data_IF_358828378098
#
_entry.id   IF_358828378098
#
_cell.length_a   1.000
_cell.length_b   1.000
_cell.length_c   1.000
_cell.angle_alpha   90.00
_cell.angle_beta   90.00
_cell.angle_gamma   90.00
#
_symmetry.space_group_name_H-M   'P 1'
#
loop_
_entity.id
_entity.type
_entity.pdbx_description
1 polymer ?
#
# COMPACT_ATOMS: atom_id res chain seq x y z
N UNK A 1 71.41 -4.09 -1.58
CA UNK A 1 69.51 -4.35 -1.55
C UNK A 1 68.97 -2.83 -1.06
N UNK A 2 67.57 -2.71 -1.85
CA UNK A 2 66.91 -1.56 -1.69
C UNK A 2 65.74 -2.02 -0.62
N UNK A 3 65.90 -1.20 0.17
CA UNK A 3 64.04 -1.63 0.91
C UNK A 3 63.15 -0.13 0.84
N UNK A 4 62.43 -0.33 -0.26
CA UNK A 4 61.55 0.96 -0.50
C UNK A 4 60.66 0.99 0.29
N UNK A 5 60.21 1.83 1.91
CA UNK A 5 59.12 1.47 2.72
C UNK A 5 57.86 2.59 1.66
N UNK A 6 56.39 1.85 1.37
CA UNK A 6 55.59 1.92 0.73
C UNK A 6 54.84 2.61 1.27
N UNK A 7 54.56 4.22 1.65
CA UNK A 7 53.50 5.14 2.08
C UNK A 7 52.57 4.92 1.31
N UNK A 8 51.39 4.29 2.34
CA UNK A 8 50.24 3.96 1.51
C UNK A 8 49.22 4.86 1.77
N UNK A 9 48.63 5.64 0.51
CA UNK A 9 48.35 6.87 0.24
C UNK A 9 46.71 6.55 0.99
N UNK A 10 46.70 6.94 2.28
CA UNK A 10 44.93 6.87 2.37
C UNK A 10 44.00 7.55 1.75
N UNK A 11 43.32 6.94 0.65
CA UNK A 11 42.62 7.74 -0.30
C UNK A 11 41.22 8.26 0.55
N UNK A 12 40.96 9.80 0.80
CA UNK A 12 40.15 10.52 1.23
C UNK A 12 38.54 10.04 0.92
N UNK A 13 38.02 9.07 1.35
CA UNK A 13 36.74 8.88 0.35
C UNK A 13 35.75 10.43 0.68
N UNK A 14 36.12 10.92 -1.01
CA UNK A 14 35.08 12.40 -0.73
C UNK A 14 33.96 12.17 -0.66
N UNK A 15 33.04 12.20 0.48
CA UNK A 15 31.54 11.96 0.19
C UNK A 15 30.81 13.49 -0.55
N UNK A 16 31.13 13.35 -2.13
CA UNK A 16 30.00 14.15 -2.94
C UNK A 16 28.58 14.13 -2.09
N UNK A 17 28.50 15.81 -1.52
CA UNK A 17 26.93 15.38 -0.35
C UNK A 17 26.31 16.00 -1.91
N UNK A 18 25.79 14.67 -2.12
CA UNK A 18 24.39 14.76 -3.52
C UNK A 18 23.07 15.06 -2.35
N UNK A 19 22.36 16.47 -2.90
CA UNK A 19 21.24 17.09 -2.27
C UNK A 19 20.35 16.31 -2.01
N UNK A 20 19.70 15.69 -0.84
CA UNK A 20 19.19 14.66 -0.58
C UNK A 20 17.45 14.83 -1.35
N UNK A 21 17.58 14.06 -1.89
CA UNK A 21 15.75 14.06 -2.52
C UNK A 21 14.77 13.13 -1.85
N UNK A 22 13.58 13.80 -2.15
CA UNK A 22 12.40 13.89 -1.09
C UNK A 22 11.44 12.60 -1.88
N UNK A 23 10.66 11.86 -1.22
CA UNK A 23 9.80 11.25 -1.83
C UNK A 23 8.48 10.78 -0.83
N UNK A 24 7.83 10.24 -1.38
CA UNK A 24 6.57 9.67 -0.17
C UNK A 24 6.15 8.22 -0.65
N UNK A 25 6.15 7.76 0.35
CA UNK A 25 5.90 6.39 0.42
C UNK A 25 4.84 5.61 1.49
N UNK A 26 3.68 4.91 1.08
CA UNK A 26 2.54 4.99 1.45
C UNK A 26 2.48 3.38 2.45
N UNK A 27 1.71 3.78 3.40
CA UNK A 27 1.35 1.87 4.24
C UNK A 27 0.19 2.77 4.24
N UNK A 28 -0.74 1.47 5.68
CA UNK A 28 -2.16 1.44 5.51
C UNK A 28 -2.66 1.28 7.18
N UNK A 29 -2.41 2.09 7.81
CA UNK A 29 -2.48 2.31 9.30
C UNK A 29 -3.91 1.47 9.85
N UNK A 30 -4.72 0.88 9.18
CA UNK A 30 -5.98 0.29 9.42
C UNK A 30 -6.25 -1.02 8.97
N UNK A 31 -6.63 -2.24 9.82
CA UNK A 31 -6.15 -3.41 9.56
C UNK A 31 -7.07 -3.72 8.39
N UNK A 32 -6.07 -4.68 7.48
CA UNK A 32 -6.82 -4.92 6.03
C UNK A 32 -6.40 -6.30 6.03
N UNK A 33 -7.46 -7.49 5.62
CA UNK A 33 -7.02 -8.94 5.45
C UNK A 33 -6.02 -9.20 3.92
N UNK A 34 -5.03 -9.52 3.41
CA UNK A 34 -4.62 -9.82 2.37
C UNK A 34 -4.02 -11.06 2.18
N UNK A 35 -4.11 -12.51 1.39
CA UNK A 35 -4.27 -13.83 1.67
C UNK A 35 -4.38 -14.02 3.08
N UNK A 36 -5.11 -14.13 3.75
CA UNK A 36 -5.17 -14.76 5.02
C UNK A 36 -4.17 -13.55 6.36
N UNK A 37 -3.76 -12.93 6.09
CA UNK A 37 -2.87 -12.05 6.68
C UNK A 37 -3.28 -10.59 7.31
N UNK A 38 -3.13 -10.04 8.02
CA UNK A 38 -3.03 -8.23 7.95
C UNK A 38 -1.98 -7.34 7.27
N UNK A 39 -1.99 -6.65 6.86
CA UNK A 39 -1.29 -5.49 6.40
C UNK A 39 -0.76 -4.35 6.73
N UNK A 40 -1.43 -4.32 8.35
CA UNK A 40 -1.88 -3.07 8.72
C UNK A 40 -0.16 -2.68 9.16
N UNK A 41 0.08 -1.25 9.01
CA UNK A 41 1.38 -0.64 9.22
C UNK A 41 0.64 0.81 9.45
N UNK A 42 1.03 1.26 10.49
CA UNK A 42 0.41 2.60 10.99
C UNK A 42 2.06 3.31 11.53
N UNK A 43 1.79 4.72 11.91
CA UNK A 43 2.73 5.36 12.09
C UNK A 43 3.66 5.18 13.59
N UNK A 44 2.29 4.42 14.30
CA UNK A 44 2.94 4.17 15.61
C UNK A 44 3.80 3.08 15.62
N UNK A 45 3.66 1.78 14.69
CA UNK A 45 3.96 0.78 14.25
C UNK A 45 5.54 0.87 13.80
N UNK A 46 5.74 2.08 13.27
CA UNK A 46 6.65 2.63 12.17
C UNK A 46 7.80 3.27 13.67
N UNK A 47 7.20 4.11 14.48
CA UNK A 47 7.87 5.23 15.50
C UNK A 47 8.57 3.70 16.60
N UNK A 48 7.91 2.82 16.97
CA UNK A 48 8.11 1.48 17.38
C UNK A 48 9.15 0.52 17.03
N UNK A 49 8.91 0.39 16.19
CA UNK A 49 10.42 -0.55 15.36
C UNK A 49 10.98 0.61 15.24
N UNK A 50 10.93 1.81 14.88
CA UNK A 50 12.47 2.97 14.27
C UNK A 50 12.78 2.66 13.33
N UNK A 51 13.31 1.36 12.72
CA UNK A 51 13.84 1.22 11.19
C UNK A 51 12.84 -0.27 10.74
N UNK A 52 12.74 0.20 9.37
CA UNK A 52 11.86 -1.86 8.67
C UNK A 52 12.20 -1.14 7.25
N UNK A 53 12.65 -2.76 7.16
CA UNK A 53 12.18 -3.22 5.57
C UNK A 53 10.89 -2.41 4.66
N UNK A 54 11.13 -1.46 3.45
CA UNK A 54 9.91 -1.33 2.86
C UNK A 54 9.44 -2.44 2.30
N UNK A 55 9.02 -3.46 2.46
CA UNK A 55 8.90 -4.68 1.61
C UNK A 55 7.15 -4.61 0.89
N UNK A 56 6.46 -6.13 0.14
CA UNK A 56 5.78 -5.61 -0.27
C UNK A 56 5.19 -4.77 -1.63
N UNK A 57 6.26 -4.68 -2.24
CA UNK A 57 6.14 -2.83 -3.22
C UNK A 57 5.89 -4.08 -4.35
N UNK A 58 4.54 -4.60 -5.24
CA UNK A 58 4.37 -5.07 -6.19
C UNK A 58 4.11 -4.50 -7.50
N UNK A 59 4.52 -2.97 -7.52
CA UNK A 59 4.38 -2.42 -8.76
C UNK A 59 5.62 -2.14 -9.17
N UNK A 60 5.91 -2.21 -10.79
CA UNK A 60 6.89 -2.42 -11.51
C UNK A 60 7.87 -0.74 -11.38
N UNK A 61 7.14 0.27 -11.61
CA UNK A 61 7.45 1.66 -11.13
C UNK A 61 7.79 1.99 -9.62
N UNK A 62 7.17 2.03 -9.18
CA UNK A 62 7.24 2.02 -7.39
C UNK A 62 8.67 1.25 -7.23
N UNK A 63 8.70 -0.02 -7.38
CA UNK A 63 10.32 -0.82 -7.42
C UNK A 63 11.30 -0.45 -8.39
N UNK A 64 11.31 0.16 -9.54
CA UNK A 64 12.31 0.94 -9.96
C UNK A 64 12.80 2.18 -9.16
N UNK A 65 11.58 3.20 -9.11
CA UNK A 65 11.97 4.49 -8.16
C UNK A 65 12.56 3.73 -6.73
N UNK A 66 12.44 3.36 -6.04
CA UNK A 66 13.35 2.60 -4.91
C UNK A 66 14.69 1.93 -5.60
N UNK A 67 14.18 1.17 -6.65
CA UNK A 67 15.66 0.74 -7.07
C UNK A 67 16.84 1.26 -7.45
N UNK A 68 16.05 2.00 -8.11
CA UNK A 68 17.55 2.72 -9.26
C UNK A 68 17.73 4.75 -9.01
N UNK A 69 16.56 4.77 -7.63
CA UNK A 69 16.50 6.56 -7.94
C UNK A 69 17.02 6.85 -6.38
N UNK A 70 16.25 6.39 -5.05
CA UNK A 70 16.87 6.15 -3.89
C UNK A 70 18.06 6.26 -3.52
N UNK A 71 18.28 7.28 -2.74
CA UNK A 71 19.65 6.83 -1.96
C UNK A 71 20.02 6.93 -0.59
N UNK A 72 21.35 6.66 0.61
CA UNK A 72 21.11 7.09 1.59
C UNK A 72 21.06 8.24 2.06
N UNK A 73 20.39 8.13 3.28
CA UNK A 73 20.10 9.74 3.19
C UNK A 73 18.94 11.11 2.68
N UNK A 74 18.66 9.84 1.69
CA UNK A 74 16.75 10.49 1.12
C UNK A 74 15.80 10.83 2.50
N UNK A 75 15.12 11.71 1.92
CA UNK A 75 13.76 12.47 3.04
C UNK A 75 12.49 11.34 1.95
N UNK A 76 12.09 11.75 3.14
CA UNK A 76 10.42 10.13 3.37
C UNK A 76 9.13 10.72 3.75
N UNK A 77 8.28 10.91 3.42
CA UNK A 77 6.95 11.61 3.63
C UNK A 77 6.53 9.97 4.28
N UNK A 78 6.21 9.40 5.30
CA UNK A 78 5.40 8.10 5.57
C UNK A 78 3.77 8.76 5.38
N UNK A 79 3.05 7.81 4.39
CA UNK A 79 1.57 8.47 4.25
C UNK A 79 0.71 7.41 4.55
N UNK A 80 0.03 7.42 5.34
CA UNK A 80 -1.16 6.80 6.02
C UNK A 80 -2.10 6.51 4.41
N UNK A 81 -2.44 5.33 4.00
CA UNK A 81 -3.43 5.50 3.27
C UNK A 81 -4.39 4.05 3.22
N UNK A 82 -5.77 4.36 2.48
CA UNK A 82 -7.01 3.43 2.09
C UNK A 82 -7.11 3.69 3.77
N UNK A 83 -6.94 4.23 4.60
CA UNK A 83 -7.58 4.48 5.57
C UNK A 83 -9.24 5.26 5.88
N UNK A 84 -9.40 5.82 7.38
CA UNK A 84 -10.85 6.77 7.37
C UNK A 84 -10.27 8.14 6.64
N UNK A 85 -8.88 8.40 7.05
CA UNK A 85 -8.73 9.29 7.20
C UNK A 85 -7.25 10.02 6.41
N UNK A 86 -7.39 9.86 5.55
CA UNK A 86 -5.94 9.20 4.50
C UNK A 86 -5.07 10.47 4.36
N UNK A 87 -3.53 10.63 4.68
CA UNK A 87 -2.62 11.92 4.76
C UNK A 87 -1.28 11.88 5.19
N UNK A 88 -0.27 12.85 5.58
CA UNK A 88 0.93 12.52 5.95
C UNK A 88 1.17 11.89 7.59
N UNK A 89 1.80 11.50 8.02
CA UNK A 89 1.90 11.12 9.66
C UNK A 89 3.06 11.49 10.12
N UNK A 90 4.01 11.08 9.08
CA UNK A 90 5.76 11.25 9.57
C UNK A 90 6.42 11.34 8.97
N UNK A 91 7.67 12.09 9.58
CA UNK A 91 8.94 11.91 7.95
C UNK A 91 9.97 10.93 8.66
N UNK A 92 10.53 10.29 8.05
CA UNK A 92 11.39 9.44 7.54
C UNK A 92 12.81 9.25 6.73
N UNK A 93 13.83 8.63 7.09
CA UNK A 93 15.16 8.62 5.55
C UNK A 93 14.95 7.34 5.29
N UNK A 94 15.18 7.22 3.97
CA UNK A 94 16.08 6.17 3.48
C UNK A 94 17.44 5.96 4.34
N UNK A 95 17.60 4.69 4.97
CA UNK A 95 18.54 4.27 6.00
C UNK A 95 19.20 3.00 5.96
N UNK A 96 20.32 2.60 5.54
CA UNK A 96 21.03 1.07 5.96
C UNK A 96 21.70 0.79 6.58
N UNK A 97 21.40 -0.29 7.74
CA UNK A 97 22.09 -0.70 8.88
C UNK A 97 22.89 -1.72 8.55
N UNK A 98 24.17 -1.91 9.14
CA UNK A 98 25.67 -2.83 8.35
C UNK A 98 25.25 -3.58 7.84
N UNK A 99 23.85 -4.69 7.98
CA UNK A 99 23.50 -5.79 7.66
C UNK A 99 23.15 -5.71 6.05
N UNK A 100 22.80 -3.72 5.69
CA UNK A 100 22.06 -4.19 4.36
C UNK A 100 23.12 -3.45 3.49
N UNK A 101 24.31 -4.00 2.58
CA UNK A 101 25.26 -2.68 2.29
C UNK A 101 25.01 -2.21 1.21
N UNK A 102 24.10 -1.95 0.60
CA UNK A 102 23.32 -1.61 -1.13
C UNK A 102 22.11 -0.55 -0.54
N UNK A 103 22.05 0.76 -1.41
CA UNK A 103 20.89 1.78 -1.21
C UNK A 103 19.19 0.98 -1.26
N UNK A 104 19.44 -0.06 -1.75
CA UNK A 104 18.31 -1.11 -2.57
C UNK A 104 18.54 -2.62 -2.33
N UNK A 105 18.00 -3.56 -1.99
CA UNK A 105 18.01 -5.05 -1.74
C UNK A 105 16.82 -5.79 -2.55
N UNK A 106 17.30 -7.00 -2.48
CA UNK A 106 16.41 -8.25 -2.92
C UNK A 106 14.66 -8.13 -2.02
N UNK A 107 13.67 -8.04 -2.06
CA UNK A 107 12.59 -8.15 -1.33
C UNK A 107 12.48 -9.75 -1.06
N UNK A 108 13.01 -10.60 0.15
CA UNK A 108 12.56 -11.73 0.21
C UNK A 108 11.23 -12.05 0.68
N UNK A 109 10.51 -11.35 0.78
CA UNK A 109 8.79 -11.62 1.29
C UNK A 109 8.17 -11.99 -0.08
N UNK A 110 8.54 -11.49 -1.14
CA UNK A 110 8.53 -12.13 -2.49
C UNK A 110 8.60 -13.99 -2.74
N UNK A 111 9.57 -14.32 -1.84
CA UNK A 111 9.24 -15.64 -1.80
C UNK A 111 9.09 -16.73 -0.80
N UNK A 112 8.20 -16.36 0.25
CA UNK A 112 8.21 -16.65 1.36
C UNK A 112 6.57 -17.09 0.66
N UNK A 113 6.28 -18.19 0.36
CA UNK A 113 4.66 -18.69 0.30
C UNK A 113 3.52 -18.04 1.44
N UNK A 114 4.46 -18.20 2.73
CA UNK A 114 2.97 -17.59 3.46
C UNK A 114 2.57 -16.11 3.67
N UNK A 115 3.41 -15.49 2.85
CA UNK A 115 3.73 -13.88 2.81
C UNK A 115 2.13 -12.87 1.83
N UNK A 116 1.31 -11.83 2.66
CA UNK A 116 0.45 -11.65 1.58
C UNK A 116 0.98 -11.37 0.39
N UNK A 117 2.00 -10.85 0.28
CA UNK A 117 2.96 -10.15 -1.05
C UNK A 117 3.82 -11.00 -2.10
N UNK A 118 3.71 -12.24 -1.37
CA UNK A 118 4.16 -13.53 -1.95
C UNK A 118 3.72 -13.38 -3.64
N UNK A 119 5.04 -13.51 -4.56
CA UNK A 119 4.48 -13.55 -5.96
C UNK A 119 5.54 -15.14 -6.76
N UNK A 120 4.76 -16.06 -7.06
CA UNK A 120 5.21 -17.50 -7.35
C UNK A 120 6.30 -17.33 -8.26
N UNK A 121 5.69 -16.25 -9.31
CA UNK A 121 6.34 -15.99 -10.87
C UNK A 121 7.82 -15.68 -10.58
N UNK A 122 8.09 -14.78 -9.00
CA UNK A 122 9.33 -14.39 -8.93
C UNK A 122 10.09 -15.71 -8.46
N UNK A 123 9.59 -16.55 -7.70
CA UNK A 123 10.19 -17.21 -6.81
C UNK A 123 10.51 -18.62 -7.99
N UNK A 124 9.93 -18.93 -9.24
CA UNK A 124 10.13 -20.11 -9.95
C UNK A 124 11.10 -19.86 -10.76
N UNK A 125 11.53 -18.59 -10.90
CA UNK A 125 13.11 -18.12 -11.74
C UNK A 125 14.26 -19.15 -11.38
N UNK A 126 15.15 -18.74 -11.95
CA UNK A 126 16.48 -19.16 -11.55
C UNK A 126 17.17 -18.16 -10.56
N UNK A 127 17.34 -19.08 -9.63
CA UNK A 127 18.70 -18.34 -8.37
C UNK A 127 19.54 -17.11 -8.87
N UNK A 128 20.12 -17.25 -9.83
CA UNK A 128 21.07 -16.64 -10.49
C UNK A 128 21.17 -15.18 -11.03
N UNK A 129 19.41 -15.68 -11.38
CA UNK A 129 18.95 -14.12 -12.52
C UNK A 129 18.64 -12.73 -11.12
N UNK A 130 18.33 -11.68 -12.03
CA UNK A 130 17.70 -10.60 -11.38
C UNK A 130 16.52 -10.48 -10.75
N UNK A 131 16.49 -10.25 -9.24
CA UNK A 131 15.21 -10.51 -8.86
C UNK A 131 14.06 -9.45 -8.60
N UNK A 132 12.81 -9.87 -8.89
CA UNK A 132 11.96 -9.18 -9.76
C UNK A 132 11.55 -8.42 -9.13
N UNK A 133 11.34 -8.32 -7.53
CA UNK A 133 11.05 -7.09 -6.57
C UNK A 133 11.99 -6.96 -5.69
N UNK A 134 12.20 -5.67 -5.22
CA UNK A 134 13.63 -4.79 -4.65
C UNK A 134 12.82 -4.39 -3.54
N UNK A 135 13.36 -3.68 -2.63
CA UNK A 135 13.28 -2.40 -1.00
C UNK A 135 14.04 -2.11 -0.40
N UNK A 136 13.66 -0.91 0.36
CA UNK A 136 14.83 -0.04 1.17
C UNK A 136 14.93 -0.42 2.32
N UNK A 137 15.30 0.10 3.01
CA UNK A 137 15.33 0.79 4.54
C UNK A 137 14.52 1.72 4.87
N UNK A 138 13.91 1.85 5.68
CA UNK A 138 13.57 3.26 6.00
C UNK A 138 13.56 3.54 7.54
N UNK A 139 14.30 4.08 8.07
CA UNK A 139 14.47 5.17 9.52
C UNK A 139 13.56 6.33 9.85
N UNK A 140 12.46 6.07 10.75
CA UNK A 140 11.75 6.99 11.63
C UNK A 140 12.46 7.96 11.70
N UNK A 141 12.21 9.45 11.61
CA UNK A 141 12.31 10.42 11.96
C UNK A 141 11.49 11.14 13.39
N UNK A 142 10.57 11.51 12.79
CA UNK A 142 9.42 11.89 13.49
C UNK A 142 8.17 11.76 13.26
N UNK A 143 7.22 12.28 13.79
CA UNK A 143 5.79 12.49 13.45
C UNK A 143 5.49 14.32 13.21
N UNK A 144 4.82 14.39 11.99
CA UNK A 144 4.57 15.72 11.73
C UNK A 144 3.67 16.15 13.15
N UNK A 145 3.91 17.42 13.52
CA UNK A 145 3.24 18.18 14.47
C UNK A 145 1.49 18.19 14.52
N UNK A 146 1.15 18.66 12.57
CA UNK A 146 -0.14 18.32 12.52
C UNK A 146 0.00 18.00 11.21
N UNK A 147 -1.13 16.72 11.36
CA UNK A 147 -1.33 15.88 10.08
C UNK A 147 -1.99 16.91 8.93
N UNK A 148 -0.82 16.59 8.13
CA UNK A 148 -1.56 16.66 6.76
C UNK A 148 -2.18 15.83 5.85
N UNK A 149 -3.61 15.75 6.19
CA UNK A 149 -4.59 15.09 5.44
C UNK A 149 -4.64 15.22 3.88
N UNK A 150 -5.10 14.14 3.03
CA UNK A 150 -4.93 14.56 1.32
C UNK A 150 -6.85 15.43 1.28
N UNK A 151 -7.17 15.31 2.35
CA UNK A 151 -8.38 16.27 2.22
C UNK A 151 -7.94 17.74 1.97
N UNK A 152 -7.05 18.02 3.45
CA UNK A 152 -6.25 19.19 3.60
C UNK A 152 -5.78 19.70 2.25
N UNK A 153 -4.54 18.83 1.72
CA UNK A 153 -3.99 19.27 0.28
C UNK A 153 -4.75 19.59 -0.83
N UNK A 154 -6.14 18.91 -0.73
CA UNK A 154 -7.18 18.98 -2.27
C UNK A 154 -7.48 20.16 -2.46
N UNK A 155 -7.90 21.03 -0.80
CA UNK A 155 -8.45 22.36 -0.70
C UNK A 155 -7.49 23.15 -0.61
N UNK A 156 -6.23 23.24 -0.35
CA UNK A 156 -5.02 23.82 -0.60
C UNK A 156 -4.74 24.21 -2.06
N UNK A 157 -4.69 23.11 -2.93
CA UNK A 157 -4.51 22.83 -4.61
C UNK A 157 -5.43 23.50 -4.75
N UNK A 158 -7.09 23.78 -4.71
CA UNK A 158 -7.80 24.19 -5.34
C UNK A 158 -8.15 25.94 -5.99
N UNK A 159 -7.49 26.41 -4.66
CA UNK A 159 -7.64 27.77 -4.65
C UNK A 159 -5.91 28.11 -5.87
N UNK A 160 -6.72 29.41 -6.22
CA UNK A 160 -5.70 30.03 -7.56
C UNK A 160 -5.13 31.39 -7.35
N UNK A 161 -5.08 31.00 -5.44
CA UNK A 161 -4.46 32.71 -5.53
C UNK A 161 -3.98 32.22 -3.67
N UNK A 162 -3.51 32.75 -3.07
CA UNK A 162 -2.83 32.77 -1.30
C UNK A 162 -4.18 33.31 -0.54
N UNK A 163 -4.62 34.72 -1.25
CA UNK A 163 -5.63 35.63 -0.62
C UNK A 163 -6.57 34.48 -0.44
N UNK A 164 -6.87 33.78 -1.52
CA UNK A 164 -8.51 32.35 -0.91
C UNK A 164 -8.25 31.73 -0.15
N UNK A 165 -6.99 31.68 0.39
CA UNK A 165 -6.65 30.34 1.50
C UNK A 165 -7.07 31.03 2.58
N UNK A 166 -7.49 31.80 3.34
CA UNK A 166 -8.06 32.66 4.19
C UNK A 166 -9.64 32.28 4.41
N UNK A 167 -9.84 32.22 3.14
CA UNK A 167 -11.57 31.18 2.81
C UNK A 167 -11.60 29.96 3.24
N UNK A 168 -10.81 29.16 3.14
CA UNK A 168 -11.23 27.70 3.70
C UNK A 168 -10.80 27.70 5.03
N UNK A 169 -11.12 28.54 5.63
CA UNK A 169 -11.22 28.09 7.16
C UNK A 169 -12.89 28.69 7.72
N UNK A 170 -13.68 27.69 8.13
CA UNK A 170 -14.79 28.02 8.36
C UNK A 170 -15.46 28.67 9.91
N UNK A 171 -14.08 28.98 10.49
CA UNK A 171 -14.31 29.54 11.93
C UNK A 171 -13.28 31.06 11.53
N UNK A 172 -14.27 31.64 12.54
CA UNK A 172 -13.70 33.72 11.99
C UNK A 172 -13.33 34.20 13.60
N UNK A 173 -13.12 33.42 14.19
CA UNK A 173 -12.24 33.73 15.84
C UNK A 173 -10.52 33.73 14.96
N UNK A 174 -10.17 32.92 14.99
CA UNK A 174 -8.94 32.53 14.59
C UNK A 174 -8.70 32.89 13.49
N UNK A 175 -8.73 34.18 13.24
CA UNK A 175 -8.10 34.46 11.62
C UNK A 175 -6.64 34.94 11.77
N UNK A 176 -6.03 34.58 12.60
CA UNK A 176 -4.25 35.31 12.76
C UNK A 176 -3.45 34.33 12.02
N UNK A 177 -4.21 32.86 11.81
CA UNK A 177 -2.95 31.93 11.33
C UNK A 177 -3.29 31.18 10.37
N UNK A 178 -4.17 31.91 9.09
CA UNK A 178 -4.89 30.89 8.28
C UNK A 178 -4.19 30.67 6.90
N UNK A 179 -2.84 29.76 7.05
CA UNK A 179 -2.11 29.25 6.22
C UNK A 179 -1.44 30.58 5.19
N UNK A 180 -1.55 31.59 5.59
CA UNK A 180 -1.07 32.45 4.36
C UNK A 180 0.45 32.84 4.77
N UNK A 181 1.48 31.51 5.27
CA UNK A 181 2.55 31.34 4.97
C UNK A 181 2.86 30.16 4.18
N UNK A 182 2.12 30.04 3.35
CA UNK A 182 2.27 29.41 2.38
C UNK A 182 2.20 30.38 1.01
N UNK A 183 2.96 30.84 0.33
CA UNK A 183 3.33 30.88 -1.22
C UNK A 183 2.69 30.57 -2.61
N UNK A 184 2.55 30.58 -3.80
CA UNK A 184 1.95 30.63 -5.01
C UNK A 184 3.09 29.40 -5.88
N UNK A 185 3.86 29.46 -5.01
CA UNK A 185 4.75 28.08 -5.67
C UNK A 185 4.98 26.99 -4.57
N UNK A 186 4.32 27.40 -3.00
CA UNK A 186 4.13 26.31 -2.60
C UNK A 186 2.90 25.62 -2.68
N UNK A 187 2.02 26.53 -3.28
CA UNK A 187 0.47 25.89 -3.71
C UNK A 187 0.68 25.23 -5.15
N UNK A 188 1.51 25.16 -5.89
CA UNK A 188 2.42 24.89 -7.08
C UNK A 188 2.53 23.49 -6.95
N UNK A 189 3.52 23.84 -6.07
CA UNK A 189 4.67 22.61 -5.77
C UNK A 189 3.89 21.34 -5.23
N UNK A 190 2.87 21.57 -4.47
CA UNK A 190 1.60 20.69 -3.71
C UNK A 190 1.03 20.10 -5.21
N UNK A 191 0.20 20.99 -5.56
CA UNK A 191 -0.49 20.85 -6.90
C UNK A 191 0.39 19.74 -8.13
N UNK A 192 1.53 20.28 -7.87
CA UNK A 192 2.49 18.99 -8.90
C UNK A 192 2.55 17.80 -8.33
N UNK A 193 2.08 17.19 -7.30
CA UNK A 193 2.49 15.97 -6.57
C UNK A 193 1.84 14.76 -7.21
N UNK A 194 2.96 13.69 -7.62
CA UNK A 194 2.16 12.71 -7.93
C UNK A 194 1.16 11.58 -6.75
N UNK A 195 0.89 12.29 -5.56
CA UNK A 195 -0.14 11.83 -4.53
C UNK A 195 -1.21 12.60 -5.42
N UNK A 196 -1.63 13.69 -5.75
CA UNK A 196 -2.76 14.17 -6.29
C UNK A 196 -3.02 13.59 -7.56
N UNK A 197 -2.77 13.45 -8.04
CA UNK A 197 -2.56 12.69 -9.60
C UNK A 197 -2.61 11.53 -10.52
N UNK A 198 -1.64 10.62 -8.91
CA UNK A 198 -1.17 9.42 -9.44
C UNK A 198 -1.58 8.26 -8.40
N UNK A 199 -2.87 8.27 -7.89
CA UNK A 199 -3.16 8.06 -6.90
C UNK A 199 -2.95 6.35 -6.87
N UNK A 200 -2.37 5.58 -7.65
CA UNK A 200 -2.48 4.04 -7.57
C UNK A 200 -0.79 3.73 -7.49
N UNK A 201 0.11 4.96 -7.39
CA UNK A 201 1.49 4.68 -7.57
C UNK A 201 1.92 5.02 -5.66
N UNK A 202 2.45 3.51 -5.15
CA UNK A 202 2.80 3.50 -3.65
C UNK A 202 3.97 4.23 -3.36
N UNK A 203 4.92 4.26 -4.49
CA UNK A 203 6.27 5.02 -3.72
C UNK A 203 5.98 5.85 -4.64
N UNK A 204 6.79 7.62 -4.93
CA UNK A 204 6.28 8.55 -5.31
C UNK A 204 7.71 9.63 -5.56
N UNK A 205 7.91 10.19 -6.41
CA UNK A 205 9.16 11.50 -5.73
C UNK A 205 8.21 12.57 -5.49
N UNK A 206 8.58 13.65 -4.66
CA UNK A 206 8.62 14.57 -4.06
C UNK A 206 8.95 15.94 -4.68
N UNK A 207 8.85 17.36 -4.68
CA UNK A 207 9.92 18.16 -5.38
C UNK A 207 10.22 18.73 -4.01
N UNK A 208 11.33 19.14 -4.17
CA UNK A 208 11.84 20.01 -2.92
C UNK A 208 10.76 21.63 -2.32
N UNK A 209 10.58 22.23 -3.57
CA UNK A 209 8.88 22.71 -2.90
C UNK A 209 7.99 22.28 -2.24
N UNK A 210 7.01 21.13 -2.62
CA UNK A 210 6.42 20.54 -2.03
C UNK A 210 7.01 19.94 -0.48
N UNK A 211 8.50 19.32 -0.57
CA UNK A 211 8.70 19.22 0.90
C UNK A 211 8.75 20.18 1.91
N UNK A 212 8.99 21.40 1.40
CA UNK A 212 9.57 22.44 2.06
C UNK A 212 7.85 22.89 2.35
N UNK A 213 7.07 23.22 1.95
CA UNK A 213 5.94 23.45 2.42
C UNK A 213 4.94 22.07 3.29
N UNK A 214 4.95 20.82 2.67
CA UNK A 214 4.67 20.25 4.06
C UNK A 214 5.56 19.94 5.37
N UNK A 215 6.64 20.48 4.93
CA UNK A 215 7.82 21.04 6.68
C UNK A 215 6.55 22.51 6.97
N UNK A 216 6.26 23.33 6.54
CA UNK A 216 5.55 24.66 6.86
C UNK A 216 4.54 24.04 7.19
N UNK A 217 3.38 23.10 6.56
CA UNK A 217 2.38 22.77 6.94
C UNK A 217 2.37 21.95 8.29
N UNK A 218 3.11 21.17 8.46
CA UNK A 218 3.34 20.24 9.94
C UNK A 218 3.73 21.26 10.71
N UNK A 219 4.58 21.92 10.71
CA UNK A 219 5.14 22.82 11.42
C UNK A 219 4.21 24.02 12.07
N UNK A 220 2.79 24.61 11.09
CA UNK A 220 2.00 25.61 11.55
C UNK A 220 0.30 25.27 11.91
N UNK A 221 0.16 24.01 11.21
CA UNK A 221 -1.25 24.21 11.39
C UNK A 221 -1.83 25.10 10.55
N UNK A 222 -3.13 25.22 11.21
CA UNK A 222 -3.76 26.72 10.71
C UNK A 222 -4.75 26.01 9.46
N UNK A 223 -5.85 24.61 9.32
CA UNK A 223 -6.79 24.20 9.04
C UNK A 223 -7.46 23.63 9.95
N UNK A 224 -8.68 23.39 9.86
CA UNK A 224 -9.80 22.35 10.80
C UNK A 224 -9.22 20.99 10.22
N UNK A 225 -8.76 20.34 11.54
CA UNK A 225 -8.58 18.98 11.58
C UNK A 225 -9.91 18.24 11.43
N UNK A 226 -11.08 19.00 11.57
CA UNK A 226 -12.59 18.50 11.49
C UNK A 226 -12.70 18.48 9.63
N UNK A 227 -12.34 18.31 9.06
CA UNK A 227 -12.43 17.99 7.39
C UNK A 227 -12.72 16.87 6.91
N UNK A 228 -14.18 16.27 8.04
CA UNK A 228 -14.37 14.75 7.95
C UNK A 228 -14.90 14.99 6.76
N UNK A 229 -14.60 13.75 6.02
CA UNK A 229 -15.14 13.81 4.23
C UNK A 229 -16.48 13.59 4.40
N UNK A 230 -17.00 14.24 3.86
CA UNK A 230 -18.54 14.83 3.12
C UNK A 230 -19.01 13.34 2.94
N UNK A 231 -19.81 12.95 3.75
CA UNK A 231 -20.05 11.48 4.04
C UNK A 231 -20.86 11.30 2.60
N UNK A 232 -20.42 10.40 1.74
CA UNK A 232 -21.13 10.68 0.67
C UNK A 232 -22.61 9.86 0.95
N UNK A 233 -23.86 10.87 0.14
CA UNK A 233 -25.01 10.66 0.84
C UNK A 233 -25.88 9.14 0.32
N UNK A 234 -25.53 8.46 1.62
CA UNK A 234 -25.99 7.06 1.42
C UNK A 234 -27.40 7.11 0.35
N UNK A 235 -27.23 6.66 -0.88
CA UNK A 235 -28.80 6.83 -1.77
C UNK A 235 -29.38 5.46 -1.26
N UNK A 236 -30.21 5.84 -0.91
CA UNK A 236 -31.72 5.41 0.18
C UNK A 236 -31.40 3.74 -0.62
N UNK A 237 -31.23 2.39 0.10
CA UNK A 237 -31.30 1.18 -0.72
C UNK A 237 -32.66 0.82 -0.73
N UNK A 238 -33.47 1.24 -1.83
CA UNK A 238 -34.80 1.22 -2.00
C UNK A 238 -34.64 -0.30 -2.57
N UNK A 239 -35.66 -0.92 -1.83
CA UNK A 239 -35.94 -2.58 -1.93
C UNK A 239 -36.46 -2.80 -3.17
N UNK A 240 -35.57 -3.38 -3.91
CA UNK A 240 -36.18 -3.90 -5.28
C UNK A 240 -37.30 -5.42 -4.82
N UNK A 241 -38.90 -5.37 -5.26
CA UNK A 241 -40.19 -6.09 -4.89
C UNK A 241 -39.31 -7.70 -5.50
N UNK A 242 -39.81 -8.52 -4.75
CA UNK A 242 -39.81 -10.10 -5.04
C UNK A 242 -40.62 -10.20 -6.17
N UNK A 243 -40.42 -10.94 -7.25
CA UNK A 243 -41.06 -11.23 -8.70
C UNK A 243 -42.17 -12.14 -7.91
N UNK A 244 -43.33 -12.32 -8.25
CA UNK A 244 -43.95 -13.30 -7.90
C UNK A 244 -43.90 -15.00 -8.63
N UNK A 245 -44.43 -15.68 -8.02
CA UNK A 245 -44.31 -16.92 -8.91
C UNK A 245 -46.04 -17.03 -9.49
N UNK A 246 -45.83 -17.45 -11.23
CA UNK A 246 -47.12 -17.94 -11.57
C UNK A 246 -47.60 -18.90 -11.53
N UNK A 247 -48.96 -19.32 -10.73
CA UNK A 247 -49.43 -20.85 -10.70
C UNK A 247 -48.94 -21.87 -11.85
N UNK A 248 -49.26 -22.91 -11.44
CA UNK A 248 -49.58 -23.96 -12.18
C UNK A 248 -51.12 -24.46 -12.58
N UNK A 249 -51.69 -24.38 -14.05
CA UNK A 249 -52.80 -24.68 -14.15
C UNK A 249 -52.88 -25.99 -15.57
N UNK A 250 -53.08 -27.13 -15.57
CA UNK A 250 -53.82 -28.43 -16.94
C UNK A 250 -54.61 -27.54 -17.78
N UNK A 251 -54.73 -27.78 -18.91
CA UNK A 251 -55.65 -28.30 -19.65
C UNK A 251 -55.37 -29.40 -20.96
N UNK A 252 -56.41 -30.02 -21.11
CA UNK A 252 -56.33 -30.65 -22.14
C UNK A 252 -56.90 -30.01 -23.50
N UNK A 253 -57.03 -30.51 -24.87
CA UNK A 253 -56.63 -31.85 -25.48
C UNK A 253 -56.47 -31.80 -26.89
N UNK A 254 -55.86 -32.64 -27.58
CA UNK A 254 -56.40 -32.99 -28.91
C UNK A 254 -55.09 -32.18 -30.34
N UNK A 255 -53.97 -33.10 -30.88
CA UNK A 255 -54.23 -33.79 -31.42
C UNK A 255 -52.65 -33.87 -32.13
N UNK A 256 -52.22 -35.03 -32.78
CA UNK A 256 -52.40 -36.17 -33.53
C UNK A 256 -51.46 -37.16 -33.84
N UNK A 257 -51.81 -38.59 -34.11
CA UNK A 257 -50.94 -39.25 -35.25
C UNK A 257 -49.72 -40.38 -34.67
N UNK A 258 -49.42 -40.86 -35.60
CA UNK A 258 -49.07 -42.45 -35.16
C UNK A 258 -47.16 -42.23 -35.02
N UNK A 259 -46.36 -43.01 -34.19
CA UNK A 259 -46.18 -44.10 -34.30
C UNK A 259 -45.34 -44.90 -32.90
N UNK A 260 -44.98 -46.58 -32.98
CA UNK A 260 -43.16 -46.72 -32.93
C UNK A 260 -43.45 -47.20 -31.50
N UNK A 261 -43.80 -48.57 -31.43
CA UNK A 261 -43.57 -49.82 -30.86
C UNK A 261 -42.61 -50.00 -29.40
N UNK A 262 -43.38 -50.63 -28.34
CA UNK A 262 -42.79 -51.70 -27.54
C UNK A 262 -41.70 -51.35 -26.57
N UNK A 263 -42.01 -51.44 -24.93
CA UNK A 263 -42.18 -52.52 -24.42
C UNK A 263 -40.47 -53.12 -24.23
N UNK A 264 -39.49 -53.70 -23.12
CA UNK A 264 -39.94 -53.70 -21.53
C UNK A 264 -39.04 -53.04 -20.46
N UNK A 265 -39.42 -53.14 -19.47
CA UNK A 265 -40.06 -53.30 -18.36
C UNK A 265 -39.05 -54.52 -17.48
N UNK A 266 -39.39 -53.87 -16.03
CA UNK A 266 -38.66 -55.18 -15.05
C UNK A 266 -37.06 -54.80 -14.48
N UNK A 267 -36.66 -55.52 -12.97
CA UNK A 267 -37.04 -54.92 -12.19
C UNK A 267 -35.47 -55.22 -10.89
N UNK A 268 -35.77 -54.52 -10.21
CA UNK A 268 -35.14 -54.96 -8.35
C UNK A 268 -34.13 -55.62 -9.08
N UNK A 269 -33.24 -55.94 -7.20
CA UNK A 269 -32.94 -54.95 -5.90
C UNK A 269 -31.36 -54.87 -5.70
N UNK A 270 -31.32 -54.05 -4.78
CA UNK A 270 -30.94 -53.65 -3.56
C UNK A 270 -30.16 -54.61 -2.47
N UNK A 271 -29.50 -54.11 -1.53
CA UNK A 271 -28.82 -54.72 -0.42
C UNK A 271 -27.97 -55.99 -0.59
N UNK A 272 -26.62 -55.39 0.01
CA UNK A 272 -25.87 -55.10 1.27
C UNK A 272 -24.50 -56.45 1.34
N UNK A 273 -23.76 -55.71 2.52
CA UNK A 273 -23.20 -54.72 3.71
C UNK A 273 -21.76 -55.11 3.72
N UNK A 274 -20.77 -54.38 4.43
CA UNK A 274 -19.20 -54.39 4.26
C UNK A 274 -18.87 -54.89 5.86
N UNK A 275 -18.18 -55.68 5.66
CA UNK A 275 -16.62 -56.00 6.81
C UNK A 275 -15.49 -56.20 6.25
N UNK A 276 -13.86 -56.42 6.42
CA UNK A 276 -13.48 -56.13 7.71
C UNK A 276 -12.12 -55.30 8.08
N UNK A 277 -11.24 -55.50 9.03
CA UNK A 277 -9.79 -54.61 9.47
C UNK A 277 -9.32 -56.09 10.03
N UNK A 278 -8.11 -55.97 9.92
CA UNK A 278 -7.51 -57.15 10.70
C UNK A 278 -6.21 -56.12 11.24
N UNK A 279 -5.77 -56.86 12.40
CA UNK A 279 -5.13 -55.84 13.12
C UNK A 279 -3.46 -56.17 13.36
N UNK A 280 -2.71 -55.10 13.65
CA UNK A 280 -1.33 -54.75 14.20
C UNK A 280 -0.61 -56.00 15.17
N UNK A 281 0.62 -56.00 14.18
CA UNK A 281 1.54 -56.70 15.03
C UNK A 281 3.20 -55.91 15.04
N UNK A 282 3.73 -56.45 16.51
CA UNK A 282 5.16 -55.40 16.55
C UNK A 282 5.94 -56.32 17.61
N UNK A 283 7.56 -56.62 16.51
CA UNK A 283 8.20 -57.38 17.54
C UNK A 283 9.55 -56.92 16.87
N UNK A 284 10.62 -56.25 17.41
CA UNK A 284 11.78 -56.21 18.03
C UNK A 284 12.93 -56.66 17.02
N UNK A 285 13.81 -56.04 16.71
CA UNK A 285 15.63 -56.88 16.67
C UNK A 285 16.05 -57.62 15.52
N UNK A 286 17.16 -57.71 15.02
CA UNK A 286 18.24 -57.28 15.38
C UNK A 286 18.76 -55.54 14.65
#
# INVERSE_FOLDING_TARGET
>A
MWLRRATHSVSAFSFQHTMSRYWLMKAEPDSRIVKGKDVKFSVDDFEACVTTAWEGVRNHEAKNIMRDQMKVGDNVLFYHSNCKTPGIAAFAEASFTYLVSKEAFPDYTANDPTHPYYDAKSSSRDSKSEPTWWMVELKFKSRLKHFVSLATLRSITSVTSVEDLAQLSSNSEDRQNQLSYLTKDDLKALGAMPLLNRGRLSVQPVNEGAWTAINKLSERGGWDEQIKPKSGKGVPRSGKPSKPRKPTKRKVSESDEESGSQVSEKRNAKVSSPTEVPRRSNRRKT
#
